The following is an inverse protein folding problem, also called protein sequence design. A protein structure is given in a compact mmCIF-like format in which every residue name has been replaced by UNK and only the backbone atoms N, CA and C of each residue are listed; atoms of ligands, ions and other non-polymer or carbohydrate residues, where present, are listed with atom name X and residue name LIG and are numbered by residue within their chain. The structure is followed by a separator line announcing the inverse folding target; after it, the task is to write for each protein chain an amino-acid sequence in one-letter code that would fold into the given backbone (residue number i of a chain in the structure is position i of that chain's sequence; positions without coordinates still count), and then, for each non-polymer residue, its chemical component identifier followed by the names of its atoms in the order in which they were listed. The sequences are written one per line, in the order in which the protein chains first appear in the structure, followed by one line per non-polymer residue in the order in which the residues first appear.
data_IF_097810468645
#
_entry.id   IF_097810468645
#
_cell.length_a   1.000
_cell.length_b   1.000
_cell.length_c   1.000
_cell.angle_alpha   90.00
_cell.angle_beta   90.00
_cell.angle_gamma   90.00
#
_symmetry.space_group_name_H-M   'P 1'
#
loop_
_entity.id
_entity.type
_entity.pdbx_description
1 polymer ?
#
# COMPACT_ATOMS: atom_id res chain seq x y z
N UNK A 1 -1.55 15.16 -3.61
CA UNK A 1 -1.80 15.45 -5.46
C UNK A 1 -3.08 14.99 -6.51
N UNK A 2 -4.19 15.71 -6.72
CA UNK A 2 -4.81 14.67 -7.66
C UNK A 2 -4.55 15.13 -8.95
N UNK A 3 -3.54 14.58 -10.04
CA UNK A 3 -3.56 15.49 -10.97
C UNK A 3 -4.82 15.49 -12.02
N UNK A 4 -5.03 16.75 -12.08
CA UNK A 4 -6.52 16.53 -13.26
C UNK A 4 -5.99 16.08 -14.52
N UNK A 5 -7.00 14.76 -14.77
CA UNK A 5 -6.87 14.35 -16.39
C UNK A 5 -7.10 15.76 -17.47
N UNK A 6 -6.17 15.93 -18.14
CA UNK A 6 -6.45 17.01 -18.97
C UNK A 6 -6.94 16.16 -20.30
N UNK A 7 -8.06 16.43 -20.42
CA UNK A 7 -8.95 16.08 -22.21
C UNK A 7 -8.11 16.44 -22.92
N UNK A 8 -6.85 15.80 -23.54
CA UNK A 8 -6.60 15.79 -25.17
C UNK A 8 -7.91 16.28 -26.12
N UNK A 9 -7.65 17.11 -26.62
CA UNK A 9 -8.91 17.59 -28.24
C UNK A 9 -8.20 16.52 -28.85
N UNK A 10 -8.33 15.49 -29.45
CA UNK A 10 -7.66 14.66 -30.67
C UNK A 10 -7.61 15.31 -32.12
N UNK A 11 -8.76 16.41 -31.93
CA UNK A 11 -8.87 16.73 -33.40
C UNK A 11 -7.74 17.30 -34.39
N UNK A 12 -7.44 16.61 -34.93
CA UNK A 12 -6.39 16.98 -36.10
C UNK A 12 -4.94 16.40 -35.81
N UNK A 13 -5.34 15.72 -35.03
CA UNK A 13 -3.35 14.55 -34.98
C UNK A 13 -3.25 14.03 -35.93
N UNK A 14 -2.02 13.36 -36.52
CA UNK A 14 -1.80 12.52 -37.62
C UNK A 14 -2.05 11.49 -36.72
N UNK A 15 -2.44 10.31 -37.65
CA UNK A 15 -2.34 8.85 -36.92
C UNK A 15 -1.35 8.50 -35.93
N UNK A 16 0.03 8.81 -36.82
CA UNK A 16 1.36 8.80 -35.60
C UNK A 16 1.25 9.51 -34.65
N UNK A 17 1.02 10.67 -34.23
CA UNK A 17 0.70 11.17 -32.84
C UNK A 17 -0.37 10.76 -31.56
N UNK A 18 -1.39 10.10 -32.62
CA UNK A 18 -2.65 9.80 -32.31
C UNK A 18 -2.17 8.12 -30.97
N UNK A 19 -1.58 7.11 -32.05
CA UNK A 19 -0.74 6.09 -31.56
C UNK A 19 0.40 6.41 -30.32
N UNK A 20 1.17 7.13 -30.75
CA UNK A 20 2.13 7.94 -29.24
C UNK A 20 1.40 8.31 -28.33
N UNK A 21 0.36 8.98 -28.10
CA UNK A 21 -0.94 9.18 -27.16
C UNK A 21 -1.59 8.00 -26.83
N UNK A 22 -2.28 6.93 -27.37
CA UNK A 22 -2.05 5.60 -26.76
C UNK A 22 -1.47 5.30 -25.69
N UNK A 23 0.14 4.85 -26.65
CA UNK A 23 0.83 4.16 -25.94
C UNK A 23 1.41 4.68 -24.58
N UNK A 24 1.30 6.22 -24.44
CA UNK A 24 1.88 7.25 -23.13
C UNK A 24 0.67 6.94 -22.05
N UNK A 25 -0.51 7.11 -22.18
CA UNK A 25 -1.91 6.47 -22.07
C UNK A 25 -1.69 5.45 -21.41
N UNK A 26 -1.26 4.17 -21.80
CA UNK A 26 -1.11 2.85 -21.86
C UNK A 26 0.28 2.49 -20.52
N UNK A 27 1.48 2.99 -20.81
CA UNK A 27 2.45 2.81 -20.05
C UNK A 27 2.15 4.19 -18.82
N UNK A 28 1.67 5.07 -18.77
CA UNK A 28 1.15 6.04 -17.58
C UNK A 28 0.13 5.46 -16.92
N UNK A 29 -0.32 4.09 -17.19
CA UNK A 29 -1.67 3.44 -16.11
C UNK A 29 -1.09 3.22 -14.84
N UNK A 30 -1.79 3.36 -13.89
CA UNK A 30 -0.76 3.28 -12.51
C UNK A 30 -0.87 1.79 -12.65
N UNK A 31 0.32 0.96 -12.13
CA UNK A 31 0.57 -0.20 -12.07
C UNK A 31 -0.49 -0.99 -10.35
N UNK A 32 -1.19 -1.97 -11.28
CA UNK A 32 -2.14 -2.21 -10.38
C UNK A 32 -1.64 -3.48 -9.31
N UNK A 33 -0.42 -3.84 -9.81
CA UNK A 33 0.58 -4.40 -8.43
C UNK A 33 1.84 -3.93 -8.00
N UNK A 34 1.26 -2.41 -7.75
CA UNK A 34 2.37 -1.45 -7.30
C UNK A 34 2.09 -1.62 -5.82
N UNK A 35 2.84 -2.16 -4.62
CA UNK A 35 3.18 -2.03 -3.36
C UNK A 35 2.64 -0.91 -3.34
N UNK A 36 1.45 -0.78 -2.05
CA UNK A 36 1.16 0.30 -1.53
C UNK A 36 0.95 0.35 -0.02
N UNK A 37 2.35 0.20 0.63
CA UNK A 37 3.13 0.82 2.15
C UNK A 37 2.30 1.27 2.88
N UNK A 38 2.11 2.50 2.44
CA UNK A 38 0.99 3.79 3.48
C UNK A 38 -0.10 4.21 3.22
N UNK A 39 -0.98 2.76 2.94
CA UNK A 39 -2.61 3.06 2.97
C UNK A 39 -3.39 3.15 4.35
N UNK A 40 -4.23 3.80 4.35
CA UNK A 40 -4.98 4.03 5.82
C UNK A 40 -4.83 3.15 6.76
N UNK A 41 -5.47 1.64 5.82
CA UNK A 41 -5.83 0.59 6.78
C UNK A 41 -4.33 0.10 7.47
N UNK A 42 -2.95 0.13 6.82
CA UNK A 42 -1.70 -0.07 7.48
C UNK A 42 -1.50 0.43 8.27
N UNK A 43 -1.21 1.90 7.76
CA UNK A 43 -1.17 3.08 8.83
C UNK A 43 -1.73 2.77 10.28
N UNK A 44 -2.77 2.55 10.07
CA UNK A 44 -3.94 2.44 11.60
C UNK A 44 -3.66 0.85 12.13
N UNK A 45 -2.71 0.06 11.22
CA UNK A 45 -2.52 -1.24 12.27
C UNK A 45 -1.08 -1.46 12.55
N UNK A 46 -0.29 -0.32 12.12
CA UNK A 46 1.15 -0.17 12.70
C UNK A 46 0.68 0.14 13.75
N UNK A 47 -0.25 1.27 14.29
CA UNK A 47 -0.25 2.21 15.55
C UNK A 47 -0.86 1.46 16.64
N UNK A 48 -1.77 -0.12 16.39
CA UNK A 48 -2.65 -1.03 16.47
C UNK A 48 -1.36 -1.94 17.34
N UNK A 49 -0.07 -2.36 16.67
CA UNK A 49 1.18 -3.08 17.25
C UNK A 49 1.40 -2.69 18.39
N UNK A 50 1.33 -1.33 19.14
CA UNK A 50 2.13 -0.53 19.74
C UNK A 50 1.04 -0.79 20.92
N UNK A 51 -0.34 -0.15 20.59
CA UNK A 51 -1.26 0.31 21.43
C UNK A 51 -2.03 -1.11 21.47
N UNK A 52 -2.34 -2.23 21.09
CA UNK A 52 -3.12 -3.46 21.15
C UNK A 52 -2.26 -4.50 20.20
N UNK A 53 -1.40 -4.98 20.54
CA UNK A 53 -0.81 -6.10 19.78
C UNK A 53 -1.82 -7.37 19.41
N UNK A 54 -2.53 -7.64 20.21
CA UNK A 54 -3.49 -8.86 19.41
C UNK A 54 -4.20 -8.99 18.38
N UNK A 55 -4.95 -7.06 18.65
CA UNK A 55 -5.74 -6.97 17.64
C UNK A 55 -5.27 -6.01 16.42
N UNK A 56 -3.81 -5.86 16.36
CA UNK A 56 -2.91 -5.58 15.44
C UNK A 56 -2.65 -6.89 14.30
N UNK A 57 -2.55 -7.92 15.10
CA UNK A 57 -1.68 -9.46 14.70
C UNK A 57 -3.75 -9.92 13.63
N UNK A 58 -4.73 -9.90 14.53
CA UNK A 58 -5.76 -10.15 13.87
C UNK A 58 -5.93 -9.60 12.44
N UNK A 59 -5.66 -8.16 12.67
CA UNK A 59 -5.78 -7.15 11.12
C UNK A 59 -4.64 -7.90 10.04
N UNK A 60 -3.67 -7.74 10.76
CA UNK A 60 -2.62 -8.55 9.79
C UNK A 60 -2.80 -9.55 8.82
N UNK A 61 -3.32 -10.67 9.77
CA UNK A 61 -3.30 -11.96 9.11
C UNK A 61 -4.88 -12.05 8.40
N UNK A 62 -5.36 -11.54 8.64
CA UNK A 62 -7.30 -11.61 8.26
C UNK A 62 -6.94 -11.98 6.82
N UNK A 63 -7.72 -12.99 6.22
CA UNK A 63 -8.05 -13.74 4.90
C UNK A 63 -8.09 -12.43 3.35
N UNK A 64 -8.78 -10.94 3.96
CA UNK A 64 -9.10 -9.84 3.00
C UNK A 64 -7.76 -9.24 3.05
N UNK A 65 -6.74 -9.22 3.81
CA UNK A 65 -5.66 -7.87 4.17
C UNK A 65 -5.12 -7.55 3.18
N UNK A 66 -4.91 -6.68 2.95
CA UNK A 66 -3.95 -6.10 2.24
C UNK A 66 -2.90 -5.76 2.18
N UNK A 67 -2.12 -6.11 3.46
CA UNK A 67 -0.75 -6.50 3.93
C UNK A 67 -0.26 -7.89 2.22
N UNK A 68 1.24 -7.48 1.73
CA UNK A 68 2.10 -8.30 0.93
C UNK A 68 2.74 -9.31 2.75
N UNK A 69 3.15 -10.51 1.97
CA UNK A 69 3.40 -11.53 2.59
C UNK A 69 4.95 -11.14 3.66
N UNK A 70 5.84 -9.96 2.92
CA UNK A 70 6.78 -9.49 3.80
C UNK A 70 6.58 -8.14 4.84
N UNK A 71 5.42 -7.78 4.32
CA UNK A 71 4.84 -6.49 5.33
C UNK A 71 4.43 -7.50 6.69
N UNK A 72 3.76 -8.70 5.99
CA UNK A 72 2.97 -9.67 7.62
C UNK A 72 3.75 -10.17 8.46
N UNK A 73 5.09 -10.57 7.65
CA UNK A 73 6.36 -11.52 8.52
C UNK A 73 6.83 -10.21 9.25
N UNK A 74 7.36 -8.73 8.32
CA UNK A 74 7.84 -7.80 9.54
C UNK A 74 6.83 -7.45 11.02
N UNK A 75 5.58 -6.97 10.46
CA UNK A 75 4.51 -6.59 11.64
C UNK A 75 4.87 -7.61 12.77
N UNK A 76 4.50 -9.23 12.00
CA UNK A 76 4.99 -9.78 12.92
C UNK A 76 5.82 -10.28 13.97
N UNK A 77 6.99 -9.69 13.37
CA UNK A 77 8.47 -9.57 14.53
C UNK A 77 8.42 -8.43 14.90
N UNK A 78 8.20 -7.83 14.57
CA UNK A 78 8.03 -5.97 15.22
C UNK A 78 6.85 -6.49 16.45
N UNK A 79 5.68 -6.96 16.33
CA UNK A 79 4.77 -7.48 17.68
C UNK A 79 5.72 -8.29 18.62
N UNK A 80 6.38 -9.46 17.98
CA UNK A 80 7.04 -10.24 19.04
C UNK A 80 7.73 -9.58 20.07
N UNK A 81 8.74 -8.55 19.00
CA UNK A 81 9.85 -8.13 19.77
C UNK A 81 9.30 -7.36 20.70
N UNK A 82 8.17 -6.54 20.28
CA UNK A 82 7.09 -5.64 21.18
C UNK A 82 7.07 -5.83 22.74
N UNK A 83 6.36 -7.11 22.64
CA UNK A 83 6.21 -7.86 23.77
C UNK A 83 6.88 -8.42 24.43
N UNK A 84 8.00 -9.27 23.95
CA UNK A 84 9.30 -9.62 24.70
C UNK A 84 9.91 -8.49 25.56
N UNK A 85 9.88 -7.17 24.58
CA UNK A 85 10.60 -6.07 25.41
C UNK A 85 9.56 -5.47 26.28
N UNK A 86 8.02 -5.47 26.25
CA UNK A 86 7.16 -5.03 27.65
C UNK A 86 7.10 -6.30 28.73
N UNK A 87 7.69 -7.80 28.14
CA UNK A 87 7.73 -8.81 29.47
C UNK A 87 8.81 -7.75 29.94
N UNK A 88 10.10 -7.57 29.64
CA UNK A 88 11.32 -7.43 30.24
C UNK A 88 11.05 -6.07 31.12
N UNK A 89 10.33 -5.16 31.11
CA UNK A 89 10.40 -3.75 31.31
C UNK A 89 8.96 -4.32 32.77
N UNK A 90 8.74 -5.31 32.78
CA UNK A 90 7.77 -6.26 33.74
C UNK A 90 8.33 -6.78 34.81
N UNK A 91 9.27 -7.53 34.14
CA UNK A 91 10.03 -8.69 35.06
C UNK A 91 11.31 -8.41 35.15
#
# INVERSE_FOLDING_TARGET
MATKVIKQNNRGLTLRQQNILRMKEELNKPDEKALHPFTKYKIITYFLVILFPPIAMYRVWKKDSTFDITEKIGQTLTCVLYVCYLIQLIF
#
